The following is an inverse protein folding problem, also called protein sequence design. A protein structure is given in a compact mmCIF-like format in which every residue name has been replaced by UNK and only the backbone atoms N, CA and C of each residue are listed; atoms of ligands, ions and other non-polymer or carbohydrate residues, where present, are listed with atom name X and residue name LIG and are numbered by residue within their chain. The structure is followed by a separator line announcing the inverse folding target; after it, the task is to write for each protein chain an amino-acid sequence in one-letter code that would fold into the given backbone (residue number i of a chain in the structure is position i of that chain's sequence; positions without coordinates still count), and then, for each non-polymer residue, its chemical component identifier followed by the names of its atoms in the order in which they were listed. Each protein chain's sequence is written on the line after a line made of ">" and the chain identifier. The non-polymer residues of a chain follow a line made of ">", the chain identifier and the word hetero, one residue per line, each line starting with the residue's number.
data_IF_503899202601
#
_entry.id   IF_503899202601
#
_cell.length_a   1.000
_cell.length_b   1.000
_cell.length_c   1.000
_cell.angle_alpha   90.00
_cell.angle_beta   90.00
_cell.angle_gamma   90.00
#
_symmetry.space_group_name_H-M   'P 1'
#
loop_
_entity.id
_entity.type
_entity.pdbx_description
1 polymer ?
#
# COMPACT_ATOMS: atom_id res chain seq x y z
N UNK A 1 13.88 0.64 -2.23
CA UNK A 1 12.36 0.76 -1.61
C UNK A 1 11.55 1.42 -2.60
N UNK A 2 10.91 1.10 -2.78
CA UNK A 2 9.74 1.68 -3.38
C UNK A 2 8.30 2.15 -2.66
N UNK A 3 7.58 3.04 -3.07
CA UNK A 3 6.09 2.84 -2.30
C UNK A 3 5.42 3.14 -3.44
N UNK A 4 3.91 2.21 -3.28
CA UNK A 4 3.15 2.12 -4.67
C UNK A 4 1.35 2.45 -3.86
N UNK A 5 0.96 3.41 -4.51
CA UNK A 5 -0.62 3.77 -4.43
C UNK A 5 -1.17 2.81 -5.08
N UNK A 6 -1.94 1.95 -4.33
CA UNK A 6 -3.25 1.67 -5.14
C UNK A 6 -4.73 2.54 -4.85
N UNK A 7 -5.43 2.04 -6.22
CA UNK A 7 -6.93 2.83 -5.80
C UNK A 7 -7.61 1.52 -5.39
N UNK A 8 -8.57 1.78 -4.59
CA UNK A 8 -9.01 0.68 -3.93
C UNK A 8 -10.58 0.83 -5.25
N UNK A 9 -11.20 -0.31 -5.41
CA UNK A 9 -12.06 -0.50 -6.17
C UNK A 9 -14.00 -1.18 -5.19
N UNK A 10 -13.09 -1.49 -3.78
CA UNK A 10 -14.25 -2.01 -3.13
C UNK A 10 -14.32 -1.11 -2.40
N UNK A 11 -15.91 -0.91 -2.02
CA UNK A 11 -16.59 -0.11 -1.08
C UNK A 11 -17.50 0.89 -1.56
N UNK A 12 -18.06 2.06 -0.97
CA UNK A 12 -18.74 3.18 -0.93
C UNK A 12 -17.80 4.26 -1.37
N UNK A 13 -16.47 4.35 -0.40
CA UNK A 13 -16.34 5.76 -0.15
C UNK A 13 -14.25 5.41 -1.47
N UNK A 14 -14.16 6.22 -2.12
CA UNK A 14 -13.43 6.09 -2.90
C UNK A 14 -12.05 6.13 -1.71
N UNK A 15 -10.91 5.23 -2.44
CA UNK A 15 -9.98 5.10 -1.05
C UNK A 15 -8.73 5.13 -2.01
N UNK A 16 -7.37 5.18 -1.61
CA UNK A 16 -6.24 4.37 -1.96
C UNK A 16 -5.91 3.88 -0.54
N UNK A 17 -5.15 2.78 -1.26
CA UNK A 17 -4.38 1.47 -0.23
C UNK A 17 -2.49 1.55 -0.82
N UNK A 18 -1.64 2.24 0.30
CA UNK A 18 -0.62 1.99 0.31
C UNK A 18 0.54 0.98 1.13
N UNK A 19 1.91 0.89 -0.14
CA UNK A 19 2.22 -0.03 0.19
C UNK A 19 3.87 0.32 0.05
N UNK A 20 4.69 -0.62 0.97
CA UNK A 20 6.26 0.05 0.55
C UNK A 20 6.98 -1.78 0.69
N UNK A 21 7.69 -2.00 -0.57
CA UNK A 21 8.49 -2.97 -0.98
C UNK A 21 9.96 -2.84 -1.23
N UNK A 22 10.61 -3.95 -1.38
CA UNK A 22 11.84 -3.64 -2.13
C UNK A 22 12.08 -3.45 -3.80
N UNK A 23 11.14 -4.22 -4.47
CA UNK A 23 10.82 -4.51 -5.70
C UNK A 23 9.39 -3.91 -5.88
N UNK A 24 8.10 -3.65 -7.90
CA UNK A 24 7.05 -3.42 -7.57
C UNK A 24 7.01 -4.71 -7.42
N UNK A 25 7.57 -5.74 -7.73
CA UNK A 25 6.44 -7.30 -8.39
C UNK A 25 6.85 -7.67 -6.44
N UNK A 26 7.57 -7.57 -5.63
CA UNK A 26 7.20 -7.89 -4.20
C UNK A 26 5.75 -7.39 -3.79
N UNK A 27 5.78 -6.24 -3.90
CA UNK A 27 4.03 -5.88 -3.62
C UNK A 27 3.16 -5.81 -4.70
N UNK A 28 3.14 -6.49 -5.88
CA UNK A 28 2.67 -7.07 -6.83
C UNK A 28 2.06 -8.05 -6.26
N UNK A 29 3.26 -9.81 -6.15
CA UNK A 29 3.09 -10.86 -5.59
C UNK A 29 2.33 -10.90 -4.17
N UNK A 30 2.54 -9.83 -3.16
CA UNK A 30 1.68 -9.99 -2.28
C UNK A 30 -0.13 -9.41 -2.28
N UNK A 31 -0.57 -8.32 -3.09
CA UNK A 31 -1.95 -8.22 -3.51
C UNK A 31 -2.30 -9.20 -4.57
N UNK A 32 -2.23 -9.97 -4.94
CA UNK A 32 -2.59 -10.74 -5.88
C UNK A 32 -2.72 -10.05 -7.63
N UNK A 33 -1.69 -9.75 -7.99
CA UNK A 33 -0.90 -9.32 -9.13
C UNK A 33 -1.75 -7.53 -8.80
N UNK A 34 -2.05 -6.63 -8.38
CA UNK A 34 -2.23 -5.59 -7.75
C UNK A 34 -4.30 -5.74 -7.54
N UNK A 35 -4.29 -6.90 -7.42
CA UNK A 35 -6.24 -6.86 -7.51
C UNK A 35 -7.14 -6.65 -6.08
N UNK A 36 -5.53 -7.67 -5.03
CA UNK A 36 -6.55 -8.07 -3.78
C UNK A 36 -5.44 -7.97 -3.06
N UNK A 37 -5.68 -7.14 -1.65
CA UNK A 37 -5.54 -7.63 -0.64
C UNK A 37 -5.97 -7.02 0.94
N UNK A 38 -5.93 -8.26 1.80
CA UNK A 38 -7.02 -8.29 2.97
C UNK A 38 -8.36 -7.64 2.31
N UNK A 39 -9.13 -8.99 1.82
CA UNK A 39 -10.52 -8.56 1.52
C UNK A 39 -10.73 -7.47 0.84
N UNK A 40 -9.78 -6.47 0.72
CA UNK A 40 -10.23 -5.14 -0.39
C UNK A 40 -9.87 -4.99 -1.87
N UNK A 41 -10.49 -4.91 -2.73
CA UNK A 41 -10.63 -5.10 -3.84
C UNK A 41 -9.60 -3.54 -4.18
N UNK A 42 -8.48 -4.03 -4.90
CA UNK A 42 -7.64 -2.75 -5.41
C UNK A 42 -7.66 -2.82 -6.85
N UNK A 43 -7.50 -1.63 -7.65
CA UNK A 43 -7.67 -1.20 -9.09
C UNK A 43 -6.03 -0.50 -9.00
N UNK A 44 -5.65 0.17 -10.85
CA UNK A 44 -4.56 0.58 -11.04
C UNK A 44 -3.60 1.16 -10.00
N UNK A 45 -2.73 0.99 -10.03
CA UNK A 45 -1.27 1.67 -9.18
C UNK A 45 -0.34 2.38 -10.07
N UNK A 46 0.43 2.64 -8.71
CA UNK A 46 1.45 4.08 -9.17
C UNK A 46 2.79 3.91 -8.42
N UNK A 47 3.60 4.19 -8.68
CA UNK A 47 4.58 4.50 -7.59
C UNK A 47 4.33 5.77 -7.34
N UNK A 48 4.78 6.33 -6.16
CA UNK A 48 5.17 7.09 -5.81
C UNK A 48 6.33 7.41 -4.91
N UNK A 49 7.07 8.68 -5.03
CA UNK A 49 7.84 9.20 -4.22
C UNK A 49 7.63 8.53 -2.93
N UNK A 50 9.54 9.00 -2.40
CA UNK A 50 9.25 8.91 -1.06
C UNK A 50 9.04 10.66 0.22
N UNK A 51 8.73 11.38 -0.68
CA UNK A 51 8.33 12.89 0.17
C UNK A 51 7.02 13.16 -0.20
N UNK A 52 5.95 12.34 -1.32
CA UNK A 52 4.32 12.45 -1.19
C UNK A 52 4.26 11.01 -0.33
N UNK A 53 4.49 9.45 0.04
CA UNK A 53 4.82 9.16 0.89
C UNK A 53 4.59 9.26 2.46
N UNK A 54 5.99 10.09 2.75
CA UNK A 54 5.69 10.68 3.99
C UNK A 54 5.22 11.93 4.40
N UNK A 55 4.51 12.57 3.21
CA UNK A 55 3.42 13.53 3.64
C UNK A 55 1.90 12.83 4.05
N UNK A 56 1.92 11.85 3.92
CA UNK A 56 0.43 11.06 4.45
C UNK A 56 0.95 10.58 5.83
N UNK A 57 1.81 10.80 6.59
CA UNK A 57 2.01 10.59 7.76
C UNK A 57 1.03 9.61 8.25
N UNK A 58 1.99 8.00 7.51
CA UNK A 58 1.58 7.01 8.71
C UNK A 58 2.02 6.48 10.01
N UNK A 59 1.64 5.92 10.67
CA UNK A 59 2.62 5.26 11.68
C UNK A 59 4.12 4.90 11.55
N UNK A 60 4.07 3.83 10.31
CA UNK A 60 5.53 3.55 10.03
C UNK A 60 6.35 4.39 9.73
N UNK A 61 6.57 5.73 9.19
CA UNK A 61 7.85 6.91 9.41
C UNK A 61 7.80 7.09 10.68
N UNK A 62 7.00 7.25 11.95
CA UNK A 62 7.73 7.44 13.02
C UNK A 62 7.75 6.60 14.00
N UNK A 63 7.45 4.87 13.72
CA UNK A 63 7.02 4.08 14.49
C UNK A 63 8.09 2.45 14.00
N UNK A 64 8.29 2.81 12.15
CA UNK A 64 8.61 2.07 11.71
C UNK A 64 7.32 0.71 11.32
N UNK A 65 7.76 -0.54 10.88
CA UNK A 65 6.94 -1.43 10.75
C UNK A 65 6.49 -2.48 12.06
N UNK A 66 5.29 -1.77 12.75
CA UNK A 66 4.73 -2.98 13.65
C UNK A 66 4.42 -3.89 13.72
N UNK A 67 4.09 -4.72 12.22
CA UNK A 67 3.73 -6.52 12.22
C UNK A 67 4.25 -6.76 11.25
N UNK A 68 5.01 -8.12 10.96
CA UNK A 68 5.11 -8.83 9.85
C UNK A 68 4.44 -9.78 10.01
N UNK A 69 3.38 -10.33 9.07
CA UNK A 69 2.97 -11.46 8.96
C UNK A 69 3.75 -12.49 8.07
N UNK A 70 4.03 -13.14 8.91
CA UNK A 70 5.41 -14.23 7.89
C UNK A 70 4.48 -14.70 6.40
N UNK A 71 5.17 -14.38 5.46
CA UNK A 71 4.97 -14.82 4.09
C UNK A 71 5.59 -13.76 3.35
N UNK A 72 4.91 -12.39 3.81
CA UNK A 72 4.80 -11.35 2.64
C UNK A 72 6.00 -10.67 2.45
N UNK A 73 6.41 -9.95 1.13
CA UNK A 73 7.95 -9.20 0.52
C UNK A 73 7.33 -7.89 1.27
N UNK A 74 6.37 -7.34 0.71
CA UNK A 74 5.73 -5.87 1.10
C UNK A 74 4.82 -5.54 2.48
N UNK A 75 4.97 -4.68 2.51
CA UNK A 75 4.45 -3.97 3.81
C UNK A 75 3.20 -2.59 3.53
N UNK A 76 1.89 -3.15 4.44
CA UNK A 76 1.61 -1.95 3.96
C UNK A 76 1.26 -0.87 5.20
N UNK A 77 1.05 0.65 4.56
CA UNK A 77 1.31 1.22 5.29
C UNK A 77 -0.31 2.17 5.84
N UNK A 78 -1.11 1.88 5.03
CA UNK A 78 -2.29 2.25 5.18
C UNK A 78 -3.00 2.85 4.40
N UNK A 79 -4.59 3.03 4.86
CA UNK A 79 -5.78 3.59 4.05
C UNK A 79 -5.75 5.47 4.02
N UNK A 80 -5.81 5.73 2.98
CA UNK A 80 -6.84 7.28 3.02
C UNK A 80 -7.76 7.42 2.25
N UNK A 81 -9.23 8.02 2.43
CA UNK A 81 -9.70 8.54 1.70
C UNK A 81 -9.49 9.36 1.04
N UNK A 82 -9.51 9.47 -0.63
CA UNK A 82 -9.58 10.56 -1.59
C UNK A 82 -11.23 11.49 -1.77
N UNK A 83 -10.99 12.44 -0.87
CA UNK A 83 -11.77 13.77 -0.73
C UNK A 83 -11.76 14.36 -2.08
#
# INVERSE_FOLDING_TARGET
>A
MIFVEFVVSSGSIPKKSYFIGATIQDVLNDTKDGKEFGGAKLSSYREISFEDAYLLKFDYFDHGVASVRGGCKSYWLGERNTV
#
